data_IF_840147061267
#
_entry.id   IF_840147061267
#
_cell.length_a   1.000
_cell.length_b   1.000
_cell.length_c   1.000
_cell.angle_alpha   90.00
_cell.angle_beta   90.00
_cell.angle_gamma   90.00
#
_symmetry.space_group_name_H-M   'P 1'
#
loop_
_entity.id
_entity.type
_entity.pdbx_description
1 polymer ?
#
# COMPACT_ATOMS: atom_id res chain seq x y z
N UNK A 1 -4.03 17.19 6.29
CA UNK A 1 -4.60 18.52 6.05
C UNK A 1 -6.57 18.13 6.81
N UNK A 2 -7.04 17.78 6.31
CA UNK A 2 -8.44 17.46 7.07
C UNK A 2 -8.53 17.00 8.41
N UNK A 3 -7.78 16.10 8.46
CA UNK A 3 -7.88 15.81 10.02
C UNK A 3 -7.54 17.14 11.10
N UNK A 4 -6.80 17.83 10.94
CA UNK A 4 -6.30 19.04 11.39
C UNK A 4 -7.38 20.27 11.69
N UNK A 5 -8.40 20.27 10.53
CA UNK A 5 -9.41 21.22 10.97
C UNK A 5 -10.73 20.07 11.36
N UNK A 6 -10.64 19.09 11.06
CA UNK A 6 -11.99 18.29 11.88
C UNK A 6 -11.62 18.42 13.58
N UNK A 7 -10.12 18.17 13.94
CA UNK A 7 -9.64 18.77 15.38
C UNK A 7 -10.13 20.12 15.97
N UNK A 8 -9.81 21.23 15.05
CA UNK A 8 -9.94 22.23 15.17
C UNK A 8 -11.46 22.94 15.33
N UNK A 9 -12.31 22.13 14.73
CA UNK A 9 -13.65 22.43 14.61
C UNK A 9 -14.56 21.94 15.90
N UNK A 10 -13.86 20.79 16.08
CA UNK A 10 -14.51 20.10 17.18
C UNK A 10 -14.07 20.43 18.92
N UNK A 11 -12.37 21.32 18.99
CA UNK A 11 -12.71 22.38 19.85
C UNK A 11 -13.28 23.82 19.91
N UNK A 12 -13.75 24.27 18.96
CA UNK A 12 -14.72 25.43 18.91
C UNK A 12 -15.79 24.80 19.24
N UNK A 13 -16.30 23.87 19.29
CA UNK A 13 -17.72 23.24 19.23
C UNK A 13 -18.10 22.67 21.07
N UNK A 14 -18.20 21.04 20.73
CA UNK A 14 -18.87 20.52 22.17
C UNK A 14 -17.59 19.90 22.72
N UNK A 15 -16.64 20.00 22.47
CA UNK A 15 -15.06 19.14 22.45
C UNK A 15 -15.42 17.74 22.31
N UNK A 16 -16.21 17.24 21.42
CA UNK A 16 -16.26 15.62 21.54
C UNK A 16 -14.92 14.92 20.87
N UNK A 17 -15.31 14.32 21.33
CA UNK A 17 -13.52 12.82 20.45
C UNK A 17 -13.68 12.77 19.30
N UNK A 18 -12.45 12.60 19.14
CA UNK A 18 -12.08 12.49 17.60
C UNK A 18 -11.19 11.75 17.39
N UNK A 19 -11.49 10.42 16.36
CA UNK A 19 -10.57 8.96 16.20
C UNK A 19 -10.46 10.27 14.84
N UNK A 20 -9.26 9.57 14.51
CA UNK A 20 -8.68 10.02 13.07
C UNK A 20 -8.29 8.84 12.05
N UNK A 21 -8.84 8.33 11.28
CA UNK A 21 -8.42 7.22 10.11
C UNK A 21 -7.79 8.06 9.15
N UNK A 22 -6.04 8.14 9.01
CA UNK A 22 -5.67 8.59 7.56
C UNK A 22 -4.81 7.79 7.12
N UNK A 23 -4.15 7.91 5.73
CA UNK A 23 -3.34 7.68 5.07
C UNK A 23 -2.10 7.30 5.79
N UNK A 24 -1.19 6.56 5.25
CA UNK A 24 0.17 5.98 5.28
C UNK A 24 1.04 5.83 4.15
N UNK A 25 2.35 5.08 5.39
CA UNK A 25 3.14 4.58 4.15
C UNK A 25 3.97 3.53 4.90
N UNK A 26 2.75 2.37 5.24
CA UNK A 26 3.41 1.11 5.59
C UNK A 26 4.58 0.20 5.45
N UNK A 27 5.63 0.36 6.64
CA UNK A 27 6.87 -0.11 6.20
C UNK A 27 7.13 -1.78 6.03
N UNK A 28 7.50 -2.52 5.28
CA UNK A 28 7.32 -3.89 5.34
C UNK A 28 8.87 -4.21 5.32
N UNK A 29 9.04 -4.96 6.21
CA UNK A 29 11.11 -5.73 6.51
C UNK A 29 11.21 -7.05 5.92
N UNK A 30 12.13 -7.41 5.21
CA UNK A 30 12.45 -8.33 5.18
C UNK A 30 13.95 -8.79 5.17
N UNK A 31 14.33 -10.03 6.36
CA UNK A 31 15.50 -10.42 6.36
C UNK A 31 15.94 -11.10 6.09
N UNK A 32 17.16 -11.89 5.88
CA UNK A 32 17.82 -13.19 5.15
C UNK A 32 18.01 -13.91 5.42
N UNK A 33 17.05 -14.84 6.79
CA UNK A 33 16.50 -15.68 7.15
C UNK A 33 15.40 -16.02 7.03
N UNK A 34 15.05 -15.54 6.51
CA UNK A 34 12.98 -15.40 6.12
C UNK A 34 12.67 -16.88 4.81
N UNK A 35 11.64 -17.59 5.00
CA UNK A 35 11.34 -18.06 3.80
C UNK A 35 10.99 -16.63 2.39
N UNK A 36 11.95 -16.51 1.66
CA UNK A 36 11.85 -15.56 0.51
C UNK A 36 10.14 -15.56 -0.52
N UNK A 37 9.73 -16.78 -0.85
CA UNK A 37 8.79 -17.06 -1.53
C UNK A 37 7.45 -16.73 -1.05
N UNK A 38 7.53 -16.72 0.23
CA UNK A 38 6.19 -16.36 1.35
C UNK A 38 6.37 -15.16 1.58
N UNK A 39 7.72 -14.39 1.79
CA UNK A 39 8.16 -12.77 1.98
C UNK A 39 7.73 -12.20 0.09
N UNK A 40 7.66 -12.95 -0.39
CA UNK A 40 7.32 -11.98 -1.74
C UNK A 40 5.95 -12.40 -1.78
N UNK A 41 5.17 -13.25 -1.60
CA UNK A 41 3.64 -12.96 -1.67
C UNK A 41 3.20 -12.18 -0.52
N UNK A 42 3.71 -12.43 0.27
CA UNK A 42 3.27 -11.44 1.51
C UNK A 42 2.91 -9.76 1.16
N UNK A 43 4.34 -9.58 0.03
CA UNK A 43 4.76 -8.18 0.15
C UNK A 43 3.68 -7.83 -1.07
N UNK A 44 3.78 -9.10 -1.97
CA UNK A 44 2.16 -8.80 -3.19
C UNK A 44 1.14 -8.24 -2.50
N UNK A 45 0.86 -9.28 -1.44
CA UNK A 45 -0.64 -8.82 -1.12
C UNK A 45 -0.68 -7.28 -0.29
N UNK A 46 0.10 -7.41 0.35
CA UNK A 46 0.45 -5.92 0.86
C UNK A 46 0.38 -4.69 0.16
N UNK A 47 0.84 -4.64 -1.07
CA UNK A 47 0.71 -3.45 -1.91
C UNK A 47 -0.14 -3.38 -2.85
N UNK A 48 -0.45 -5.04 -3.09
CA UNK A 48 -1.52 -4.83 -4.60
C UNK A 48 -3.03 -4.99 -4.22
N UNK A 49 -3.24 -5.94 -2.82
CA UNK A 49 -4.95 -5.51 -2.27
C UNK A 49 -5.44 -4.23 -2.44
N UNK A 50 -6.40 -3.82 -2.68
CA UNK A 50 -7.13 -3.07 -3.43
C UNK A 50 -6.57 -1.91 -3.89
N UNK A 51 -5.66 -2.47 -4.81
CA UNK A 51 -4.76 -1.31 -5.68
C UNK A 51 -3.75 -0.90 -5.38
N UNK A 52 -3.07 -0.98 -3.92
CA UNK A 52 -2.50 -0.25 -3.14
C UNK A 52 -3.23 0.98 -2.08
N UNK A 53 -4.56 1.49 -2.08
CA UNK A 53 -5.20 2.05 -2.27
C UNK A 53 -5.53 1.94 -0.41
N UNK A 54 -4.75 1.41 0.11
CA UNK A 54 -5.29 1.26 1.74
C UNK A 54 -4.42 2.04 2.76
N UNK A 55 -4.80 2.65 3.92
CA UNK A 55 -4.11 3.29 4.82
C UNK A 55 -2.71 2.37 5.44
N UNK A 56 -2.83 0.95 5.49
CA UNK A 56 -1.71 0.03 5.59
C UNK A 56 -0.93 -0.58 4.65
N UNK A 57 -1.15 0.09 3.36
CA UNK A 57 -0.47 -0.85 2.57
C UNK A 57 0.73 -0.53 2.51
N UNK A 58 1.98 -1.93 2.48
CA UNK A 58 3.31 -1.87 2.63
C UNK A 58 4.03 -1.13 1.13
N UNK A 59 3.68 -0.08 1.24
CA UNK A 59 4.31 0.85 0.09
C UNK A 59 6.27 1.03 0.11
N UNK A 60 6.57 0.45 1.29
CA UNK A 60 7.72 0.53 1.58
C UNK A 60 8.25 -0.73 2.05
N UNK A 61 8.90 -1.08 1.19
CA UNK A 61 10.08 -2.14 1.21
C UNK A 61 11.21 -2.38 1.31
N UNK A 62 11.96 -2.59 2.81
CA UNK A 62 13.27 -2.70 3.09
C UNK A 62 13.69 -4.09 3.44
N UNK A 63 14.61 -4.47 2.39
CA UNK A 63 15.12 -6.35 2.34
C UNK A 63 16.72 -5.76 2.48
N UNK A 64 17.24 -6.91 3.46
CA UNK A 64 18.36 -6.96 3.96
C UNK A 64 19.10 -7.40 2.45
N UNK A 65 20.13 -6.99 2.66
CA UNK A 65 21.18 -7.08 1.05
C UNK A 65 21.40 -8.27 0.21
N UNK A 66 21.51 -8.64 1.52
CA UNK A 66 22.16 -10.63 1.23
C UNK A 66 20.84 -11.44 0.44
N UNK A 67 19.52 -10.60 0.60
CA UNK A 67 18.29 -11.47 -0.35
C UNK A 67 17.87 -10.42 -1.03
N UNK A 68 18.19 -9.26 -1.11
CA UNK A 68 17.80 -8.03 -2.29
C UNK A 68 17.40 -9.21 -3.56
N UNK A 69 18.58 -8.96 -4.14
CA UNK A 69 18.11 -9.72 -5.55
C UNK A 69 16.79 -10.65 -5.63
N UNK A 70 17.35 -11.76 -5.18
CA UNK A 70 16.24 -12.73 -5.34
C UNK A 70 14.61 -12.66 -4.78
N UNK A 71 14.44 -11.25 -3.94
CA UNK A 71 13.41 -11.02 -3.40
C UNK A 71 12.66 -10.15 -4.15
N UNK A 72 13.78 -9.27 -4.68
CA UNK A 72 12.96 -8.19 -6.35
C UNK A 72 12.64 -8.98 -7.41
N UNK A 73 13.62 -10.66 -7.87
CA UNK A 73 12.97 -11.04 -8.66
C UNK A 73 11.76 -12.01 -8.55
N UNK A 74 11.54 -12.49 -7.34
CA UNK A 74 10.30 -13.01 -7.07
C UNK A 74 9.06 -12.42 -7.04
N UNK A 75 9.19 -11.06 -6.20
CA UNK A 75 8.59 -9.94 -6.28
C UNK A 75 7.47 -9.41 -7.51
N UNK A 76 8.81 -9.43 -8.32
CA UNK A 76 8.59 -8.73 -9.67
C UNK A 76 7.83 -10.31 -10.77
N UNK A 77 8.04 -11.61 -10.57
CA UNK A 77 7.62 -12.17 -11.17
C UNK A 77 6.10 -12.42 -10.88
N UNK A 78 5.55 -12.19 -9.40
CA UNK A 78 4.16 -12.05 -9.09
C UNK A 78 3.18 -11.18 -9.27
N UNK A 79 3.90 -9.99 -9.57
CA UNK A 79 3.59 -8.18 -10.04
C UNK A 79 2.96 -8.70 -11.75
N UNK A 80 4.28 -9.16 -12.42
CA UNK A 80 3.44 -9.53 -13.86
C UNK A 80 2.83 -10.46 -14.51
N UNK A 81 2.59 -11.34 -13.88
CA UNK A 81 1.11 -12.17 -13.47
C UNK A 81 -0.14 -11.14 -13.55
N UNK A 82 -0.43 -9.69 -12.82
CA UNK A 82 -1.63 -9.87 -12.26
C UNK A 82 -1.47 -8.98 -13.12
N UNK A 83 -3.55 -9.49 -13.61
CA UNK A 83 -4.73 -8.82 -14.69
C UNK A 83 -4.84 -7.63 -14.25
N UNK A 84 -4.50 -6.58 -15.07
CA UNK A 84 -5.26 -5.36 -15.06
C UNK A 84 -5.75 -4.67 -15.96
N UNK A 85 -7.48 -4.36 -15.81
CA UNK A 85 -8.00 -4.10 -17.25
C UNK A 85 -9.50 -3.52 -17.35
N UNK A 86 -9.96 -3.18 -17.36
CA UNK A 86 -11.94 -3.01 -17.37
C UNK A 86 -12.50 -4.18 -15.74
N UNK A 87 -12.99 -2.87 -15.55
CA UNK A 87 -13.30 -3.86 -14.15
C UNK A 87 -14.46 -5.00 -14.46
N UNK A 88 -15.61 -4.60 -15.10
CA UNK A 88 -16.26 -5.30 -15.86
C UNK A 88 -16.20 -6.60 -16.19
N UNK A 89 -14.94 -6.49 -16.26
CA UNK A 89 -14.29 -8.22 -17.03
C UNK A 89 -13.50 -9.09 -16.04
N UNK A 90 -13.25 -10.24 -16.50
CA UNK A 90 -12.13 -11.04 -15.46
C UNK A 90 -10.38 -10.43 -15.63
N UNK A 91 -10.63 -9.81 -14.43
CA UNK A 91 -9.25 -8.86 -14.27
C UNK A 91 -9.09 -8.41 -12.35
N UNK A 92 -7.89 -8.69 -12.04
CA UNK A 92 -7.75 -8.84 -10.53
C UNK A 92 -7.59 -6.96 -10.22
N UNK A 93 -7.58 -6.15 -11.08
CA UNK A 93 -7.46 -4.74 -11.09
C UNK A 93 -7.91 -4.30 -11.95
N UNK A 94 -8.84 -2.97 -11.69
CA UNK A 94 -9.15 -2.26 -12.31
C UNK A 94 -8.04 -0.78 -12.42
N UNK A 95 -8.87 0.70 -12.87
CA UNK A 95 -8.03 1.22 -13.38
C UNK A 95 -8.13 1.85 -11.35
N UNK A 96 -7.10 2.99 -11.54
CA UNK A 96 -6.51 3.83 -10.31
C UNK A 96 -7.77 4.72 -10.43
N UNK A 97 -7.73 5.37 -8.82
CA UNK A 97 -9.12 5.89 -8.59
C UNK A 97 -9.40 7.59 -9.55
N UNK A 98 -7.74 8.21 -9.56
CA UNK A 98 -7.97 9.54 -10.13
C UNK A 98 -6.48 9.62 -10.72
N UNK A 99 -6.26 10.31 -11.72
CA UNK A 99 -4.95 11.01 -12.19
C UNK A 99 -4.26 11.81 -11.32
N UNK A 100 -4.75 12.71 -10.64
CA UNK A 100 -4.58 13.42 -9.10
C UNK A 100 -3.65 12.54 -8.08
N UNK A 101 -4.34 11.45 -7.78
CA UNK A 101 -3.72 10.80 -6.96
C UNK A 101 -2.30 10.03 -7.46
N UNK A 102 -2.04 9.85 -8.44
CA UNK A 102 -0.75 9.81 -9.56
C UNK A 102 -0.10 11.34 -9.61
N UNK A 103 -0.59 11.81 -9.70
CA UNK A 103 0.71 13.12 -9.61
C UNK A 103 0.83 13.87 -8.80
N UNK A 104 0.09 13.60 -7.24
CA UNK A 104 0.71 13.40 -5.53
C UNK A 104 1.62 12.61 -5.04
N UNK A 105 1.83 11.45 -5.88
CA UNK A 105 2.50 10.41 -4.84
C UNK A 105 4.24 9.74 -5.61
N UNK A 106 4.00 10.48 -6.74
CA UNK A 106 5.23 10.52 -7.43
C UNK A 106 6.32 11.65 -7.64
#
# INVERSE_FOLDING_TARGET
MVGKLILAAAGKTNLKRVTLELGGKSPLVVFDDCDLDKAAEIAYQAIFMNMGQNCCAGSRAFVQSNSYDKFVAKAKALAEKRTVGDPWTNVEQGPQVASLVITRFY
#
